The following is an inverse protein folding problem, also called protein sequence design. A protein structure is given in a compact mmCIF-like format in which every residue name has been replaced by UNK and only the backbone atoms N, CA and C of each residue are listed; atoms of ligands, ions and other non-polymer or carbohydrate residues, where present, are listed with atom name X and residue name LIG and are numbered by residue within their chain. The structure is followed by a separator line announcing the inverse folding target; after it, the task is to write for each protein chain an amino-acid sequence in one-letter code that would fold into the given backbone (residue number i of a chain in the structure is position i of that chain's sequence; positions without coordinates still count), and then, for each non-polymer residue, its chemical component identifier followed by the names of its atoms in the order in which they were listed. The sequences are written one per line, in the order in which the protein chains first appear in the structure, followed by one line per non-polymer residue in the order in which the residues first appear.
data_IF_421241347994
#
_entry.id   IF_421241347994
#
_cell.length_a   1.000
_cell.length_b   1.000
_cell.length_c   1.000
_cell.angle_alpha   90.00
_cell.angle_beta   90.00
_cell.angle_gamma   90.00
#
_symmetry.space_group_name_H-M   'P 1'
#
loop_
_entity.id
_entity.type
_entity.pdbx_description
1 polymer ?
#
# COMPACT_ATOMS: atom_id res chain seq x y z
N UNK A 1 25.34 5.22 -13.34
CA UNK A 1 26.30 4.14 -13.43
C UNK A 1 25.61 3.04 -13.88
N UNK A 2 24.79 2.35 -13.14
CA UNK A 2 23.98 1.05 -13.32
C UNK A 2 22.83 1.18 -14.69
N UNK A 3 22.68 2.60 -14.35
CA UNK A 3 21.30 3.18 -15.47
C UNK A 3 22.24 2.74 -16.90
N UNK A 4 23.03 3.52 -17.12
CA UNK A 4 23.99 3.32 -18.10
C UNK A 4 24.22 1.16 -18.97
N UNK A 5 24.37 0.73 -18.14
CA UNK A 5 25.12 -0.17 -17.98
C UNK A 5 23.76 -1.44 -18.35
N UNK A 6 22.20 -1.11 -18.03
CA UNK A 6 20.95 -1.35 -18.55
C UNK A 6 21.16 -1.14 -19.61
N UNK A 7 20.94 0.18 -19.94
CA UNK A 7 20.34 0.55 -21.40
C UNK A 7 21.39 0.20 -22.45
N UNK A 8 22.51 0.42 -22.06
CA UNK A 8 24.03 -0.22 -23.15
C UNK A 8 23.47 -1.56 -23.72
N UNK A 9 22.64 -2.47 -23.23
CA UNK A 9 23.04 -3.95 -22.73
C UNK A 9 24.05 -4.90 -22.23
N UNK A 10 25.34 -3.86 -21.42
CA UNK A 10 25.52 -4.44 -21.11
C UNK A 10 25.79 -5.64 -19.43
N UNK A 11 24.28 -5.40 -19.11
CA UNK A 11 23.96 -6.27 -17.97
C UNK A 11 22.31 -6.86 -18.56
N UNK A 12 21.81 -7.85 -18.12
CA UNK A 12 20.41 -8.10 -18.23
C UNK A 12 19.70 -7.43 -16.94
N UNK A 13 18.55 -6.16 -17.84
CA UNK A 13 17.79 -6.07 -17.13
C UNK A 13 17.16 -6.67 -16.16
N UNK A 14 16.61 -7.44 -16.27
CA UNK A 14 16.22 -8.59 -15.54
C UNK A 14 16.90 -9.21 -14.12
N UNK A 15 18.13 -9.31 -14.41
CA UNK A 15 18.90 -9.71 -13.51
C UNK A 15 19.32 -8.45 -12.22
N UNK A 16 19.65 -7.40 -13.12
CA UNK A 16 19.50 -6.30 -12.05
C UNK A 16 18.84 -5.91 -11.30
N UNK A 17 17.04 -5.54 -11.80
CA UNK A 17 16.08 -5.61 -11.41
C UNK A 17 15.76 -7.17 -10.18
N UNK A 18 15.95 -7.91 -10.01
CA UNK A 18 15.64 -8.96 -9.05
C UNK A 18 17.06 -8.87 -8.04
N UNK A 19 18.24 -8.68 -8.43
CA UNK A 19 18.60 -8.08 -7.52
C UNK A 19 18.84 -6.83 -6.71
N UNK A 20 18.07 -5.66 -7.65
CA UNK A 20 17.56 -4.84 -6.25
C UNK A 20 16.09 -4.78 -5.73
N UNK A 21 15.54 -5.66 -6.36
CA UNK A 21 14.45 -5.93 -5.28
C UNK A 21 14.84 -7.19 -4.13
N UNK A 22 16.02 -7.91 -4.39
CA UNK A 22 16.69 -8.77 -3.24
C UNK A 22 17.01 -7.81 -2.22
N UNK A 23 17.77 -6.96 -2.43
CA UNK A 23 18.63 -5.91 -1.71
C UNK A 23 17.74 -5.16 -0.88
N UNK A 24 16.36 -4.29 -1.56
CA UNK A 24 15.27 -3.73 -1.04
C UNK A 24 14.52 -4.59 -0.11
N UNK A 25 14.05 -5.16 -0.28
CA UNK A 25 12.98 -6.45 0.99
C UNK A 25 14.12 -6.78 1.83
N UNK A 26 15.69 -7.26 1.52
CA UNK A 26 16.30 -7.23 2.23
C UNK A 26 16.82 -6.19 3.20
N UNK A 27 16.83 -5.12 3.24
CA UNK A 27 17.11 -3.87 3.68
C UNK A 27 15.59 -3.44 4.69
N UNK A 28 14.74 -3.69 3.91
CA UNK A 28 13.22 -3.60 4.74
C UNK A 28 12.94 -4.76 5.91
N UNK A 29 13.66 -5.69 5.45
CA UNK A 29 12.78 -7.08 6.31
C UNK A 29 13.95 -6.69 8.07
N UNK A 30 15.57 -5.94 7.57
CA UNK A 30 16.66 -5.60 8.69
C UNK A 30 15.82 -4.81 9.39
N UNK A 31 15.38 -3.46 8.59
CA UNK A 31 14.72 -2.47 9.68
C UNK A 31 13.25 -2.44 10.49
N UNK A 32 12.91 -4.25 9.82
CA UNK A 32 11.51 -4.09 10.40
C UNK A 32 12.09 -4.83 11.59
N UNK A 33 13.14 -5.38 11.87
CA UNK A 33 13.44 -6.84 13.26
C UNK A 33 13.56 -5.64 14.22
N UNK A 34 12.55 -6.20 15.50
CA UNK A 34 12.35 -5.54 16.89
C UNK A 34 13.25 -5.06 17.47
N UNK A 35 14.58 -6.12 17.64
CA UNK A 35 15.51 -5.78 18.02
C UNK A 35 16.69 -4.17 17.26
N UNK A 36 16.91 -4.06 15.92
CA UNK A 36 17.03 -2.95 15.72
C UNK A 36 16.29 -1.69 15.11
N UNK A 37 15.29 -2.01 15.48
CA UNK A 37 14.08 -0.67 16.02
C UNK A 37 13.93 -0.43 17.41
N UNK A 38 13.99 -1.19 18.24
CA UNK A 38 14.51 -0.78 19.89
C UNK A 38 16.35 -0.59 20.09
N UNK A 39 16.92 -0.83 19.02
CA UNK A 39 18.31 -0.07 19.21
C UNK A 39 18.49 1.15 18.92
N UNK A 40 17.54 1.13 17.63
CA UNK A 40 18.12 2.94 16.89
C UNK A 40 16.68 3.81 17.90
N UNK A 41 16.18 3.11 18.33
CA UNK A 41 14.82 4.62 19.23
C UNK A 41 15.56 4.63 20.40
N UNK A 42 16.66 3.77 21.13
CA UNK A 42 17.18 4.40 21.92
C UNK A 42 18.31 4.74 22.17
N UNK A 43 19.18 5.06 20.97
CA UNK A 43 20.22 5.74 20.67
C UNK A 43 19.48 7.24 20.52
N UNK A 44 18.27 7.40 19.70
CA UNK A 44 17.50 8.82 19.24
C UNK A 44 16.89 9.12 20.85
N UNK A 45 16.53 8.25 22.28
CA UNK A 45 16.28 8.81 23.26
C UNK A 45 17.56 9.72 23.81
N UNK A 46 18.74 9.49 23.45
CA UNK A 46 20.23 10.19 24.22
C UNK A 46 20.07 11.60 23.74
N UNK A 47 18.94 12.21 22.26
CA UNK A 47 18.95 13.25 22.18
C UNK A 47 17.30 14.07 22.59
N UNK A 48 17.58 15.28 23.16
CA UNK A 48 16.77 16.04 24.33
C UNK A 48 15.44 16.48 23.45
N UNK A 49 15.81 16.99 22.15
CA UNK A 49 14.98 17.36 21.02
C UNK A 49 14.21 16.87 20.71
N UNK A 50 12.79 16.78 20.27
CA UNK A 50 11.57 16.06 19.50
C UNK A 50 12.31 15.88 17.63
N UNK A 51 13.25 16.78 17.51
CA UNK A 51 13.73 16.82 16.03
C UNK A 51 15.13 17.09 15.94
N UNK A 52 15.87 16.70 15.71
CA UNK A 52 17.22 16.50 15.72
C UNK A 52 17.99 16.41 14.27
N UNK A 53 19.49 17.22 14.49
CA UNK A 53 20.26 16.27 13.04
C UNK A 53 21.52 16.00 13.44
N UNK A 54 21.43 14.44 12.37
CA UNK A 54 22.53 13.93 12.46
C UNK A 54 23.30 13.13 11.27
N UNK A 55 24.02 13.44 11.09
CA UNK A 55 25.05 12.68 9.87
C UNK A 55 24.13 13.51 8.33
N UNK A 56 24.34 15.12 8.70
CA UNK A 56 23.42 15.55 7.36
C UNK A 56 22.16 15.52 7.07
N UNK A 57 21.15 14.80 8.47
CA UNK A 57 19.74 13.98 8.24
C UNK A 57 19.05 14.64 9.40
N UNK A 58 17.94 15.11 8.56
CA UNK A 58 16.55 15.66 10.01
C UNK A 58 15.95 14.60 10.50
N UNK A 59 16.33 13.70 12.11
CA UNK A 59 15.80 12.76 12.54
C UNK A 59 14.31 13.36 13.42
N UNK A 60 13.42 13.22 13.27
CA UNK A 60 12.37 13.15 14.22
C UNK A 60 11.52 12.33 15.13
N UNK A 61 11.54 12.35 16.39
CA UNK A 61 10.93 11.21 16.61
C UNK A 61 9.01 11.41 16.94
N UNK A 62 8.24 10.58 16.73
CA UNK A 62 7.25 10.39 15.81
C UNK A 62 6.68 8.93 16.94
N UNK A 63 5.40 9.21 17.41
CA UNK A 63 4.59 7.87 17.65
C UNK A 63 3.30 7.83 16.88
N UNK A 64 2.62 6.74 16.85
CA UNK A 64 1.16 6.39 16.97
C UNK A 64 0.73 5.97 17.52
N UNK A 65 -0.50 6.12 17.75
CA UNK A 65 -1.85 5.56 18.90
C UNK A 65 -2.09 4.94 18.06
N UNK A 66 -2.84 3.54 17.81
CA UNK A 66 -3.50 2.58 16.94
C UNK A 66 -4.81 2.11 18.36
N UNK A 67 -5.96 2.67 17.73
CA UNK A 67 -7.39 2.31 18.55
C UNK A 67 -7.97 0.95 17.90
N UNK A 68 -8.43 -0.23 18.78
CA UNK A 68 -8.91 -1.42 18.59
C UNK A 68 -10.34 -0.95 19.12
N UNK A 69 -11.08 -0.79 17.99
CA UNK A 69 -12.91 -0.38 18.70
C UNK A 69 -13.27 -1.37 18.87
N UNK A 70 -12.79 -2.72 18.43
CA UNK A 70 -13.82 -3.75 18.53
C UNK A 70 -13.73 -4.58 19.47
N UNK A 71 -12.96 -4.21 20.47
CA UNK A 71 -12.59 -4.34 21.91
C UNK A 71 -13.63 -3.42 22.96
N UNK A 72 -14.07 -2.21 22.28
CA UNK A 72 -14.87 -1.77 23.18
C UNK A 72 -16.22 -1.75 23.56
N UNK A 73 -17.14 -2.79 23.20
CA UNK A 73 -18.00 -4.14 23.60
C UNK A 73 -19.04 -3.12 22.84
N UNK A 74 -18.85 -2.10 21.94
CA UNK A 74 -20.38 -0.96 21.75
C UNK A 74 -21.23 -1.43 20.94
N UNK A 75 -22.31 -1.63 20.87
CA UNK A 75 -22.95 -1.95 20.21
C UNK A 75 -23.77 -1.53 18.60
N UNK A 76 -23.87 0.02 19.06
CA UNK A 76 -23.99 1.13 18.03
C UNK A 76 -22.56 0.99 16.83
N UNK A 77 -21.61 0.67 17.50
CA UNK A 77 -20.53 0.30 16.49
C UNK A 77 -20.80 -0.59 15.72
N UNK A 78 -20.41 -2.04 16.70
CA UNK A 78 -21.10 -3.48 16.01
C UNK A 78 -21.98 -2.92 14.93
N UNK A 79 -23.46 -2.47 15.08
CA UNK A 79 -24.26 -2.38 14.32
C UNK A 79 -23.71 -1.55 13.03
N UNK A 80 -23.25 -0.50 12.95
CA UNK A 80 -22.27 0.39 11.90
C UNK A 80 -21.56 -0.37 11.28
N UNK A 81 -20.54 -1.12 11.90
CA UNK A 81 -19.62 -1.97 11.43
C UNK A 81 -19.96 -2.82 10.31
N UNK A 82 -21.41 -3.78 10.52
CA UNK A 82 -21.64 -4.66 10.20
C UNK A 82 -22.35 -4.34 9.04
N UNK A 83 -23.29 -2.98 8.59
CA UNK A 83 -23.96 -2.22 7.67
C UNK A 83 -22.89 -2.01 6.68
N UNK A 84 -21.62 -1.21 7.05
CA UNK A 84 -20.31 -0.53 6.73
C UNK A 84 -19.60 -1.97 5.59
N UNK A 85 -19.82 -3.08 6.13
CA UNK A 85 -19.18 -4.38 5.59
C UNK A 85 -20.15 -4.63 4.24
N UNK A 86 -21.56 -4.98 4.75
CA UNK A 86 -22.81 -5.27 3.74
C UNK A 86 -22.25 -4.50 2.42
N UNK A 87 -22.47 -2.84 3.11
CA UNK A 87 -22.80 -1.88 1.92
C UNK A 87 -21.20 -1.64 1.06
N UNK A 88 -20.71 -2.06 1.86
CA UNK A 88 -18.97 -2.16 0.70
C UNK A 88 -19.25 -3.68 -0.26
N UNK A 89 -19.31 -4.88 0.51
CA UNK A 89 -20.25 -5.89 -0.46
C UNK A 89 -20.44 -5.32 -1.62
N UNK A 90 -21.97 -4.79 -1.39
CA UNK A 90 -22.81 -4.26 -1.92
C UNK A 90 -22.20 -3.46 -3.43
N UNK A 91 -21.04 -2.68 -2.66
CA UNK A 91 -20.83 -1.58 -3.96
C UNK A 91 -19.54 -2.58 -4.85
N UNK A 92 -18.75 -3.17 -3.99
CA UNK A 92 -18.11 -4.04 -4.97
C UNK A 92 -18.81 -5.19 -6.08
N UNK A 93 -19.63 -5.86 -5.89
CA UNK A 93 -20.42 -6.11 -6.61
C UNK A 93 -20.74 -5.32 -7.61
N UNK A 94 -21.43 -4.02 -7.34
CA UNK A 94 -21.96 -3.28 -8.17
C UNK A 94 -21.07 -2.45 -9.63
N UNK A 95 -19.94 -2.58 -8.91
CA UNK A 95 -18.09 -2.33 -9.36
C UNK A 95 -18.15 -3.20 -10.40
N UNK A 96 -17.79 -4.47 -10.20
CA UNK A 96 -17.71 -5.98 -10.93
C UNK A 96 -18.40 -5.75 -11.62
N UNK A 97 -19.89 -5.65 -11.54
CA UNK A 97 -20.93 -5.67 -12.89
C UNK A 97 -20.45 -4.34 -13.80
N UNK A 98 -20.21 -2.89 -13.26
CA UNK A 98 -20.23 -1.97 -13.84
C UNK A 98 -19.11 -2.84 -15.37
N UNK A 99 -17.54 -3.51 -14.62
CA UNK A 99 -16.51 -3.63 -15.34
C UNK A 99 -16.82 -5.24 -16.52
N UNK A 100 -18.02 -4.96 -16.42
CA UNK A 100 -18.21 -6.47 -17.43
C UNK A 100 -19.42 -6.09 -18.77
N UNK A 101 -19.71 -4.21 -18.18
CA UNK A 101 -20.47 -3.62 -19.42
C UNK A 101 -19.73 -3.31 -20.60
N UNK A 102 -20.48 -3.13 -21.63
CA UNK A 102 -19.98 -2.59 -23.18
C UNK A 102 -20.98 -1.39 -23.10
N UNK A 103 -20.49 0.20 -23.76
CA UNK A 103 -21.22 1.11 -23.91
C UNK A 103 -22.59 0.81 -24.29
N UNK A 104 -23.37 1.89 -23.81
CA UNK A 104 -24.89 1.37 -24.38
C UNK A 104 -25.32 0.09 -24.32
N UNK A 105 -24.88 -0.76 -23.68
CA UNK A 105 -25.35 -2.21 -23.39
C UNK A 105 -26.43 -2.42 -22.10
N UNK A 106 -26.52 -1.32 -21.13
CA UNK A 106 -27.65 -2.10 -20.22
C UNK A 106 -28.04 -0.27 -19.88
N UNK A 107 -29.06 -0.22 -19.10
CA UNK A 107 -29.95 1.13 -18.72
C UNK A 107 -30.56 0.12 -17.28
N UNK A 108 -30.18 1.41 -16.33
CA UNK A 108 -30.90 1.03 -15.18
C UNK A 108 -32.38 0.94 -14.78
N UNK A 109 -33.02 0.03 -14.44
CA UNK A 109 -34.66 -0.14 -14.92
C UNK A 109 -35.31 0.58 -13.84
N UNK A 110 -34.58 1.06 -12.62
CA UNK A 110 -35.28 2.20 -11.74
C UNK A 110 -35.45 3.55 -11.83
N UNK A 111 -34.28 4.12 -12.57
CA UNK A 111 -33.71 5.65 -13.32
C UNK A 111 -33.82 5.44 -14.30
N UNK A 112 -33.84 4.67 -15.28
CA UNK A 112 -33.60 4.93 -16.77
C UNK A 112 -32.54 5.69 -17.43
N UNK A 113 -31.79 5.29 -16.54
CA UNK A 113 -30.17 5.66 -16.42
C UNK A 113 -29.57 4.80 -17.81
N UNK A 114 -28.75 5.37 -18.61
CA UNK A 114 -28.04 4.44 -19.47
C UNK A 114 -26.42 3.97 -18.70
N UNK A 115 -26.11 2.71 -18.71
CA UNK A 115 -25.03 2.61 -17.55
C UNK A 115 -23.66 2.61 -18.70
N UNK A 116 -22.58 2.88 -18.31
CA UNK A 116 -21.37 2.66 -18.97
C UNK A 116 -20.29 2.25 -18.49
N UNK A 117 -19.51 1.36 -18.88
CA UNK A 117 -18.06 0.81 -18.19
C UNK A 117 -17.39 1.97 -17.87
N UNK A 118 -16.79 1.13 -17.08
CA UNK A 118 -15.51 2.39 -16.18
C UNK A 118 -14.14 2.45 -17.18
N UNK A 119 -13.60 3.20 -17.19
CA UNK A 119 -12.80 3.98 -17.86
C UNK A 119 -11.56 3.17 -17.78
N UNK A 120 -10.64 2.55 -18.25
CA UNK A 120 -9.44 0.98 -18.28
C UNK A 120 -8.14 2.11 -18.56
N UNK A 121 -7.12 2.17 -17.57
CA UNK A 121 -5.98 2.50 -18.05
C UNK A 121 -5.24 1.01 -17.80
N UNK A 122 -4.69 0.51 -18.70
CA UNK A 122 -3.82 -0.66 -18.91
C UNK A 122 -2.06 -0.22 -18.74
N UNK A 123 -1.70 -0.78 -17.09
CA UNK A 123 -0.04 -0.69 -17.03
C UNK A 123 0.19 -1.96 -16.83
N UNK A 124 1.13 -2.38 -17.37
CA UNK A 124 2.46 -3.40 -16.63
C UNK A 124 3.35 -3.06 -15.79
N UNK A 125 3.27 -3.69 -15.05
CA UNK A 125 4.74 -4.20 -14.47
C UNK A 125 5.33 -5.48 -13.87
N UNK A 126 6.38 -5.38 -13.56
CA UNK A 126 6.73 -6.64 -12.76
C UNK A 126 6.15 -7.33 -11.56
N UNK A 127 6.22 -8.58 -11.54
CA UNK A 127 5.92 -8.72 -9.83
C UNK A 127 6.98 -10.01 -9.38
N UNK A 128 8.18 -9.86 -8.81
CA UNK A 128 9.23 -10.15 -8.47
C UNK A 128 8.91 -11.39 -6.99
N UNK A 129 8.89 -12.42 -7.27
CA UNK A 129 8.34 -13.04 -5.88
C UNK A 129 10.23 -13.92 -5.48
N UNK A 130 10.55 -13.35 -4.41
CA UNK A 130 11.64 -14.14 -3.80
C UNK A 130 11.21 -15.57 -3.07
N UNK A 131 12.25 -16.52 -3.95
CA UNK A 131 11.74 -17.95 -3.40
C UNK A 131 12.67 -17.89 -1.78
#
# INVERSE_FOLDING_TARGET
MVENEILSGNRNPLEVEIMLKNLEETIKEIRKRPRIKEAVLHEAEKYVEKSFELIGCRITKTGKTDYDYSVCGDPIWDDLKQQFDLIKEKMKNREDFLKTLQYNSAVDPNTGVVLNPPAKTYTEYLKIELK
#
